data_IF_624374445355
#
_entry.id   IF_624374445355
#
_cell.length_a   1.000
_cell.length_b   1.000
_cell.length_c   1.000
_cell.angle_alpha   90.00
_cell.angle_beta   90.00
_cell.angle_gamma   90.00
#
_symmetry.space_group_name_H-M   'P 1'
#
loop_
_entity.id
_entity.type
_entity.pdbx_description
1 polymer ?
#
# COMPACT_ATOMS: atom_id res chain seq x y z
N UNK A 1 -22.70 20.91 6.33
CA UNK A 1 -21.44 21.00 5.21
C UNK A 1 -21.33 22.53 4.55
N UNK A 2 -20.71 23.03 4.53
CA UNK A 2 -20.16 24.46 3.88
C UNK A 2 -20.79 24.70 2.68
N UNK A 3 -21.32 25.59 1.94
CA UNK A 3 -21.71 26.09 0.30
C UNK A 3 -19.94 25.69 -0.04
N UNK A 4 -19.99 25.32 -1.41
CA UNK A 4 -19.04 24.77 -2.06
C UNK A 4 -19.18 26.26 -3.38
N UNK A 5 -18.69 27.46 -3.36
CA UNK A 5 -19.37 28.27 -4.31
C UNK A 5 -18.67 27.79 -5.68
N UNK A 6 -19.38 28.58 -7.03
CA UNK A 6 -18.85 28.09 -8.32
C UNK A 6 -16.81 29.37 -8.03
N UNK A 7 -16.27 28.36 -8.97
CA UNK A 7 -15.10 28.84 -9.14
C UNK A 7 -13.97 28.09 -8.30
N UNK A 8 -14.69 27.64 -6.73
CA UNK A 8 -13.71 26.58 -5.81
C UNK A 8 -13.14 25.58 -7.02
N UNK A 9 -12.29 25.48 -6.59
CA UNK A 9 -11.55 24.15 -6.95
C UNK A 9 -11.45 22.98 -5.83
N UNK A 10 -11.58 21.42 -5.98
CA UNK A 10 -11.69 20.91 -5.40
C UNK A 10 -10.97 19.66 -5.98
N UNK A 11 -11.07 18.80 -4.83
CA UNK A 11 -10.41 16.70 -5.02
C UNK A 11 -11.14 16.60 -4.71
N UNK A 12 -11.29 15.06 -5.84
CA UNK A 12 -11.72 13.76 -4.92
C UNK A 12 -10.98 12.69 -5.44
N UNK A 13 -11.21 11.47 -5.31
CA UNK A 13 -10.24 10.11 -5.18
C UNK A 13 -11.46 9.90 -6.34
N UNK A 14 -10.95 9.16 -7.55
CA UNK A 14 -10.67 8.32 -8.84
C UNK A 14 -10.47 7.09 -9.24
N UNK A 15 -10.46 5.85 -8.70
CA UNK A 15 -9.46 4.69 -8.60
C UNK A 15 -8.65 5.10 -8.08
N UNK A 16 -8.97 5.26 -6.79
CA UNK A 16 -7.21 5.94 -5.90
C UNK A 16 -6.41 6.54 -6.64
N UNK A 17 -6.60 7.64 -7.37
CA UNK A 17 -5.87 8.77 -8.27
C UNK A 17 -6.80 10.41 -7.79
N UNK A 18 -5.99 11.20 -7.40
CA UNK A 18 -6.31 12.43 -7.15
C UNK A 18 -6.85 13.32 -8.31
N UNK A 19 -8.60 13.81 -8.58
CA UNK A 19 -8.57 14.76 -9.64
C UNK A 19 -9.06 15.86 -8.94
N UNK A 20 -8.44 16.87 -9.62
CA UNK A 20 -8.81 18.23 -9.57
C UNK A 20 -10.11 18.49 -10.36
N UNK A 21 -10.95 19.22 -9.76
CA UNK A 21 -12.01 19.60 -9.97
C UNK A 21 -12.47 21.51 -10.23
N UNK A 22 -13.05 21.68 -11.31
CA UNK A 22 -13.20 23.14 -11.09
C UNK A 22 -15.24 23.39 -10.42
N UNK A 23 -15.21 23.92 -9.55
CA UNK A 23 -17.22 23.65 -9.19
C UNK A 23 -17.64 24.43 -9.80
N UNK A 24 -18.57 24.35 -10.95
CA UNK A 24 -19.38 24.94 -11.75
C UNK A 24 -20.71 25.65 -11.08
N UNK A 25 -21.38 24.87 -10.47
CA UNK A 25 -22.41 25.10 -9.43
C UNK A 25 -22.62 23.99 -8.21
N UNK A 26 -23.24 24.81 -6.82
CA UNK A 26 -23.35 24.28 -6.10
C UNK A 26 -25.00 24.04 -5.87
N UNK A 27 -25.51 22.50 -5.80
CA UNK A 27 -26.86 21.87 -5.56
C UNK A 27 -27.28 21.37 -4.42
N UNK A 28 -27.00 21.75 -3.40
CA UNK A 28 -26.88 21.03 -2.24
C UNK A 28 -26.67 19.69 -2.32
N UNK A 29 -25.68 19.29 -1.75
CA UNK A 29 -25.15 17.87 -1.51
C UNK A 29 -24.57 16.95 -3.22
N UNK A 30 -24.81 18.09 -3.97
CA UNK A 30 -24.05 17.79 -5.37
C UNK A 30 -23.52 19.28 -5.98
N UNK A 31 -21.63 18.69 -6.37
CA UNK A 31 -21.34 19.80 -7.07
C UNK A 31 -21.43 19.30 -8.45
N UNK A 32 -22.05 20.52 -9.65
CA UNK A 32 -21.86 19.85 -11.06
C UNK A 32 -20.23 20.35 -11.13
N UNK A 33 -19.02 19.88 -11.92
CA UNK A 33 -18.13 20.23 -11.58
C UNK A 33 -17.16 19.90 -13.27
N UNK A 34 -16.12 20.72 -13.89
CA UNK A 34 -15.77 20.04 -14.41
C UNK A 34 -14.22 19.60 -13.82
N UNK A 35 -13.80 18.26 -14.56
CA UNK A 35 -12.38 18.00 -14.31
C UNK A 35 -11.48 18.33 -14.84
N UNK A 36 -10.35 17.69 -14.53
CA UNK A 36 -8.81 17.89 -15.15
C UNK A 36 -8.70 17.03 -16.30
N UNK A 37 -9.53 16.27 -16.96
CA UNK A 37 -10.09 15.43 -18.36
C UNK A 37 -10.43 15.73 -19.19
N UNK A 38 -11.39 17.04 -18.44
CA UNK A 38 -12.32 17.73 -19.57
C UNK A 38 -13.68 17.15 -19.35
N UNK A 39 -13.82 16.08 -18.93
CA UNK A 39 -15.49 15.35 -18.34
C UNK A 39 -15.80 16.78 -17.61
N UNK A 40 -17.50 16.86 -17.56
CA UNK A 40 -18.70 17.51 -16.33
C UNK A 40 -19.15 16.77 -15.82
N UNK A 41 -19.32 16.54 -15.16
CA UNK A 41 -19.90 15.38 -13.60
C UNK A 41 -20.93 16.05 -12.59
N UNK A 42 -21.28 15.69 -11.92
CA UNK A 42 -22.09 15.64 -11.10
C UNK A 42 -21.60 14.88 -9.89
N UNK A 43 -20.66 15.37 -8.82
CA UNK A 43 -20.14 14.68 -7.44
C UNK A 43 -21.14 15.05 -6.49
N UNK A 44 -21.11 14.02 -5.49
CA UNK A 44 -22.12 14.22 -3.65
C UNK A 44 -20.95 14.72 -3.30
N UNK A 45 -21.13 15.56 -2.79
CA UNK A 45 -20.06 16.42 -1.77
C UNK A 45 -19.37 15.72 -0.59
N UNK A 46 -19.86 14.60 -0.36
CA UNK A 46 -19.34 13.86 0.78
C UNK A 46 -18.24 12.88 -0.14
N UNK A 47 -17.92 12.77 -1.13
CA UNK A 47 -16.59 12.08 -2.23
C UNK A 47 -15.65 13.43 -2.63
N UNK A 48 -15.53 15.02 -2.03
CA UNK A 48 -15.16 15.96 -1.79
C UNK A 48 -13.76 15.77 -0.90
N UNK A 49 -12.64 15.55 -0.95
CA UNK A 49 -10.87 15.41 -0.12
C UNK A 49 -10.69 16.58 0.36
N UNK A 50 -10.40 18.00 -0.74
CA UNK A 50 -9.76 19.27 -0.24
C UNK A 50 -10.68 20.22 -1.20
N UNK A 51 -10.93 21.25 -0.23
CA UNK A 51 -11.37 22.49 -1.37
C UNK A 51 -10.73 23.96 -0.90
N UNK A 52 -10.53 24.33 -2.55
CA UNK A 52 -9.31 25.50 -2.24
C UNK A 52 -10.52 26.92 -1.47
N UNK A 53 -9.54 27.55 -0.59
CA UNK A 53 -9.90 28.71 -0.37
C UNK A 53 -10.10 29.99 -1.30
N UNK A 54 -9.28 29.91 -2.77
CA UNK A 54 -9.18 31.04 -3.71
C UNK A 54 -10.01 30.60 -4.86
N UNK A 55 -10.94 31.53 -5.32
CA UNK A 55 -11.89 31.47 -6.19
C UNK A 55 -11.20 31.60 -7.45
N UNK A 56 -11.29 30.66 -8.71
CA UNK A 56 -10.73 30.41 -10.05
C UNK A 56 -12.18 31.37 -10.79
N UNK A 57 -11.62 31.94 -12.01
CA UNK A 57 -12.69 32.56 -12.94
C UNK A 57 -13.32 31.60 -13.63
N UNK A 58 -14.29 31.46 -13.86
CA UNK A 58 -15.12 30.01 -14.75
C UNK A 58 -15.76 31.01 -15.57
N UNK A 59 -15.33 32.08 -16.65
CA UNK A 59 -15.70 32.71 -17.73
C UNK A 59 -14.61 32.44 -18.56
N UNK A 60 -13.51 31.57 -18.45
CA UNK A 60 -12.57 31.48 -19.53
C UNK A 60 -12.72 30.45 -20.70
N UNK A 61 -11.89 30.10 -21.67
CA UNK A 61 -12.09 28.91 -22.33
C UNK A 61 -12.08 27.52 -21.41
N UNK A 62 -13.11 26.90 -22.31
CA UNK A 62 -13.20 25.27 -21.66
C UNK A 62 -11.73 24.86 -21.61
N UNK A 63 -10.84 24.98 -22.75
CA UNK A 63 -9.15 24.78 -22.40
C UNK A 63 -8.57 25.22 -21.52
N UNK A 64 -8.91 26.48 -21.35
CA UNK A 64 -7.82 27.25 -20.06
C UNK A 64 -8.17 26.69 -18.73
N UNK A 65 -9.65 26.12 -18.64
CA UNK A 65 -9.91 26.07 -17.33
C UNK A 65 -9.06 24.45 -17.05
N UNK A 66 -9.09 23.53 -18.38
CA UNK A 66 -8.74 22.28 -17.97
C UNK A 66 -6.83 22.10 -17.62
N UNK A 67 -6.11 23.44 -18.62
CA UNK A 67 -5.32 23.46 -18.39
C UNK A 67 -4.36 23.99 -17.37
N UNK A 68 -5.53 25.19 -16.49
CA UNK A 68 -5.37 25.61 -15.23
C UNK A 68 -5.64 24.04 -13.95
N UNK A 69 -6.60 23.34 -13.82
CA UNK A 69 -6.28 21.84 -13.26
C UNK A 69 -5.67 21.34 -13.51
N UNK A 70 -5.09 21.05 -15.07
CA UNK A 70 -3.54 19.79 -14.60
C UNK A 70 -2.56 20.36 -14.03
N UNK A 71 -2.13 21.62 -14.43
CA UNK A 71 -1.09 22.44 -13.69
C UNK A 71 -1.46 22.74 -12.15
N UNK A 72 -2.15 22.51 -11.81
CA UNK A 72 -2.25 22.56 -10.38
C UNK A 72 -2.46 21.39 -9.45
N UNK A 73 -2.72 20.11 -10.16
CA UNK A 73 -2.61 18.61 -10.32
C UNK A 73 -1.39 18.22 -9.72
N UNK A 74 -0.56 18.93 -10.90
CA UNK A 74 0.79 18.15 -11.23
C UNK A 74 1.57 19.23 -9.81
N UNK A 75 1.03 20.55 -9.78
CA UNK A 75 1.93 20.97 -8.62
C UNK A 75 1.75 20.60 -7.66
N UNK A 76 0.59 19.95 -7.32
CA UNK A 76 0.32 19.39 -5.87
C UNK A 76 1.18 18.08 -5.75
N UNK A 77 0.97 17.43 -6.88
CA UNK A 77 1.74 16.28 -7.14
C UNK A 77 3.21 16.03 -6.64
N UNK A 78 3.76 17.12 -7.24
CA UNK A 78 5.30 17.50 -6.73
C UNK A 78 5.76 17.72 -5.43
N UNK A 79 4.75 18.89 -4.73
CA UNK A 79 4.73 18.99 -3.33
C UNK A 79 4.07 17.60 -2.59
N UNK A 80 3.73 17.11 -2.85
CA UNK A 80 2.82 15.70 -2.24
C UNK A 80 4.63 15.19 -1.57
N UNK A 81 5.06 14.52 -2.50
CA UNK A 81 6.40 14.41 -2.64
C UNK A 81 7.47 14.66 -1.87
N UNK A 82 7.45 15.68 -1.43
CA UNK A 82 8.40 16.51 -0.36
C UNK A 82 7.95 16.67 0.87
N UNK A 83 6.58 16.24 0.90
CA UNK A 83 6.08 16.20 2.77
C UNK A 83 6.18 15.38 3.58
N UNK A 84 7.12 15.82 4.55
CA UNK A 84 7.66 15.14 5.72
C UNK A 84 7.12 14.50 6.62
N UNK A 85 6.33 13.38 6.14
CA UNK A 85 5.40 12.91 7.29
C UNK A 85 5.45 12.50 8.72
N UNK A 86 6.90 12.15 8.27
CA UNK A 86 7.49 11.24 9.77
C UNK A 86 7.70 12.45 10.57
N UNK A 87 8.58 13.66 10.44
CA UNK A 87 8.96 14.90 10.98
C UNK A 87 7.74 15.66 11.64
N UNK A 88 6.73 15.85 10.76
CA UNK A 88 5.35 16.47 11.12
C UNK A 88 5.02 15.40 12.29
N UNK A 89 4.93 14.47 12.27
CA UNK A 89 4.39 13.09 13.02
C UNK A 89 4.61 13.37 14.22
N UNK A 90 6.63 13.55 14.59
CA UNK A 90 7.30 13.54 15.50
C UNK A 90 7.21 14.51 16.38
N UNK A 91 6.81 16.21 15.76
CA UNK A 91 6.05 17.11 16.39
C UNK A 91 4.91 17.40 16.77
N UNK A 92 4.04 16.51 16.13
CA UNK A 92 2.43 16.26 16.56
C UNK A 92 2.22 14.94 17.30
N UNK A 93 3.05 14.44 17.94
CA UNK A 93 3.01 12.97 18.56
C UNK A 93 3.40 13.60 19.66
N UNK A 94 3.87 15.15 20.57
CA UNK A 94 4.47 15.74 21.91
C UNK A 94 3.74 15.99 22.48
N UNK A 95 2.20 16.35 21.54
CA UNK A 95 1.22 17.35 22.02
C UNK A 95 -0.15 16.44 22.76
N UNK A 96 -0.46 16.72 23.80
CA UNK A 96 -1.78 15.86 24.31
C UNK A 96 -2.84 15.47 23.42
N UNK A 97 -3.24 16.30 22.48
CA UNK A 97 -3.95 16.46 21.43
C UNK A 97 -3.33 15.24 20.43
N UNK A 98 -4.53 14.80 19.58
CA UNK A 98 -4.39 13.64 18.74
C UNK A 98 -4.70 13.53 17.48
N UNK A 99 -6.04 14.64 17.33
CA UNK A 99 -6.42 14.94 16.00
C UNK A 99 -6.68 16.40 15.57
N UNK A 100 -6.03 16.59 14.64
CA UNK A 100 -5.45 18.14 14.27
C UNK A 100 -6.49 18.52 12.89
N UNK A 101 -6.74 19.56 13.09
CA UNK A 101 -6.99 19.84 11.36
C UNK A 101 -5.87 19.96 10.26
N UNK A 102 -6.26 19.74 8.91
CA UNK A 102 -4.96 19.31 7.90
C UNK A 102 -3.92 20.67 8.02
N UNK A 103 -4.44 21.89 7.75
CA UNK A 103 -3.99 22.80 7.75
C UNK A 103 -2.81 23.02 8.75
N UNK A 104 -3.17 22.77 10.12
CA UNK A 104 -2.66 23.28 10.79
C UNK A 104 -0.92 22.14 11.01
N UNK A 105 -1.71 20.75 11.12
CA UNK A 105 -0.25 19.82 10.54
C UNK A 105 0.82 20.41 9.66
N UNK A 106 0.36 20.77 7.74
CA UNK A 106 0.64 21.32 7.06
C UNK A 106 1.54 22.32 7.33
N UNK A 107 0.88 23.58 8.18
CA UNK A 107 2.08 24.63 9.20
C UNK A 107 3.30 24.30 9.17
N UNK A 108 3.73 23.03 10.06
CA UNK A 108 5.04 22.62 10.43
C UNK A 108 5.98 22.35 9.24
N UNK A 109 5.25 21.85 8.55
CA UNK A 109 5.96 21.83 7.21
C UNK A 109 6.58 22.98 6.53
N UNK A 110 5.68 23.97 6.00
CA UNK A 110 5.14 25.00 5.10
C UNK A 110 5.15 26.19 5.55
N UNK A 111 5.32 26.29 6.64
CA UNK A 111 4.51 27.73 7.51
C UNK A 111 3.59 28.06 7.61
N UNK A 112 2.92 29.48 8.24
CA UNK A 112 1.76 29.72 8.77
C UNK A 112 0.82 30.47 7.33
N UNK A 113 1.92 30.28 6.57
CA UNK A 113 1.15 30.96 4.94
C UNK A 113 0.58 29.85 4.02
N UNK A 114 -0.22 29.04 4.62
CA UNK A 114 -0.20 28.06 3.80
C UNK A 114 -1.13 28.63 2.60
N UNK A 115 -0.91 27.96 1.30
CA UNK A 115 -1.31 27.92 -0.29
C UNK A 115 -2.16 26.66 -0.02
N UNK A 116 -3.43 26.85 -0.92
CA UNK A 116 -4.67 26.02 -1.25
C UNK A 116 -3.96 24.71 -1.64
N UNK A 117 -2.51 24.94 -2.49
CA UNK A 117 -1.72 23.57 -3.40
C UNK A 117 -1.05 22.60 -1.88
N UNK A 118 -0.38 23.79 -0.99
CA UNK A 118 0.12 22.97 -0.39
C UNK A 118 -0.42 21.93 0.97
N UNK A 119 -1.59 22.73 1.27
CA UNK A 119 -2.79 21.92 2.34
C UNK A 119 -3.21 20.75 1.54
N UNK A 120 -3.48 20.84 0.02
CA UNK A 120 -3.89 19.77 -0.60
C UNK A 120 -2.96 18.72 -0.91
N UNK A 121 -1.75 19.08 -0.94
CA UNK A 121 -0.55 18.35 -1.13
C UNK A 121 -0.12 16.85 0.21
N UNK A 122 -0.18 18.39 1.15
CA UNK A 122 -0.48 17.61 2.67
C UNK A 122 -1.50 16.61 2.58
N UNK A 123 -2.89 16.67 2.57
CA UNK A 123 -3.98 15.75 2.79
C UNK A 123 -3.44 14.48 2.08
N UNK A 124 -2.86 14.58 0.32
CA UNK A 124 -2.85 13.70 -0.35
C UNK A 124 -1.35 12.95 0.07
N UNK A 125 -0.25 13.22 1.12
CA UNK A 125 0.40 12.34 1.42
C UNK A 125 -0.18 11.82 2.58
N UNK A 126 -0.83 12.48 3.43
CA UNK A 126 -2.11 11.33 4.10
C UNK A 126 -2.43 10.28 3.83
N UNK A 127 -3.19 10.44 2.78
CA UNK A 127 -4.29 9.78 2.09
C UNK A 127 -3.36 8.60 1.60
N UNK A 128 -2.33 8.65 0.57
CA UNK A 128 -0.99 7.66 0.00
C UNK A 128 -0.39 7.08 1.13
N UNK A 129 0.25 7.87 2.16
CA UNK A 129 0.95 6.82 3.20
C UNK A 129 -0.13 7.37 4.71
N UNK A 130 -0.32 6.03 5.04
CA UNK A 130 -1.18 6.01 5.80
C UNK A 130 -0.32 5.69 7.21
N UNK A 131 1.13 5.39 6.89
CA UNK A 131 1.85 5.08 8.19
C UNK A 131 1.88 6.02 9.66
N UNK A 132 1.99 7.30 9.45
CA UNK A 132 1.80 8.19 10.23
C UNK A 132 0.60 9.00 11.13
N UNK A 133 -0.51 8.94 10.33
CA UNK A 133 -1.56 9.61 10.18
C UNK A 133 -2.32 8.99 9.34
N UNK A 134 -3.66 9.68 10.01
CA UNK A 134 -4.91 8.67 9.47
C UNK A 134 -6.57 9.85 9.66
N UNK A 135 -6.76 10.12 8.12
CA UNK A 135 -7.71 11.34 7.89
C UNK A 135 -9.17 10.11 8.01
N UNK A 136 -10.20 11.09 9.09
CA UNK A 136 -11.36 10.45 9.72
C UNK A 136 -12.23 11.66 10.31
N UNK A 137 -13.35 11.94 9.63
CA UNK A 137 -14.28 13.06 9.83
C UNK A 137 -13.56 14.42 9.56
N UNK A 138 -13.20 14.80 8.66
CA UNK A 138 -12.23 15.72 7.84
C UNK A 138 -11.43 16.35 8.59
N UNK A 139 -10.70 15.75 9.31
CA UNK A 139 -9.75 15.46 10.73
C UNK A 139 -8.33 14.57 10.47
N UNK A 140 -7.59 15.00 10.52
CA UNK A 140 -6.01 14.15 10.65
C UNK A 140 -6.09 13.98 12.17
N UNK A 141 -6.03 12.28 12.24
CA UNK A 141 -5.64 11.44 13.00
C UNK A 141 -4.04 11.35 13.40
N UNK A 142 -3.39 11.51 14.12
CA UNK A 142 -1.78 11.53 14.60
C UNK A 142 -2.38 9.55 14.82
N UNK A 143 -0.97 8.91 14.66
CA UNK A 143 -0.73 7.45 15.17
C UNK A 143 -0.04 7.72 16.54
N UNK A 144 -0.06 7.01 17.45
CA UNK A 144 1.04 7.29 18.45
C UNK A 144 2.06 6.17 18.47
N UNK A 145 3.67 6.57 19.57
CA UNK A 145 4.30 5.87 19.56
C UNK A 145 4.03 4.72 19.00
N UNK A 146 3.72 3.96 19.99
CA UNK A 146 3.18 2.67 20.14
C UNK A 146 2.57 1.94 18.94
N UNK A 147 1.56 2.66 18.14
CA UNK A 147 0.79 2.45 17.48
C UNK A 147 1.72 2.40 15.47
N UNK A 148 2.54 3.23 15.49
CA UNK A 148 4.04 3.70 15.15
C UNK A 148 4.82 2.64 14.93
N UNK A 149 5.66 2.02 16.21
CA UNK A 149 6.13 1.32 16.71
C UNK A 149 5.00 -0.62 16.25
N UNK A 150 4.00 -0.62 16.58
CA UNK A 150 3.71 -1.40 15.56
C UNK A 150 3.78 -1.61 14.14
N UNK A 151 3.28 -0.68 13.71
CA UNK A 151 3.34 -0.47 11.90
C UNK A 151 5.05 -0.62 11.75
N UNK A 152 5.78 -0.67 12.41
CA UNK A 152 7.53 -0.20 11.95
C UNK A 152 8.05 -2.00 11.79
N UNK A 153 7.11 -2.71 12.83
CA UNK A 153 7.61 -4.00 13.07
C UNK A 153 6.74 -4.96 12.11
N UNK A 154 5.95 -4.47 12.02
CA UNK A 154 4.87 -4.90 11.10
C UNK A 154 5.61 -5.56 9.81
N UNK A 155 5.76 -3.82 9.11
CA UNK A 155 6.24 -3.43 8.15
C UNK A 155 7.85 -4.36 7.78
N UNK A 156 8.56 -4.56 9.10
CA UNK A 156 9.65 -5.19 8.89
C UNK A 156 9.39 -6.86 8.95
N UNK A 157 8.88 -6.90 9.49
CA UNK A 157 8.40 -8.98 9.47
C UNK A 157 7.90 -9.19 8.05
N UNK A 158 7.08 -8.25 7.64
CA UNK A 158 6.51 -8.15 6.14
C UNK A 158 7.82 -8.21 5.00
N UNK A 159 8.60 -7.51 5.17
CA UNK A 159 10.06 -7.14 3.88
C UNK A 159 10.93 -8.28 4.43
N UNK A 160 11.30 -9.13 5.56
CA UNK A 160 11.64 -9.77 5.85
C UNK A 160 10.95 -11.50 5.27
N UNK A 161 9.53 -11.49 5.26
CA UNK A 161 8.50 -12.63 4.47
C UNK A 161 9.06 -12.72 2.82
N UNK A 162 8.93 -10.93 2.56
CA UNK A 162 8.52 -10.90 0.74
C UNK A 162 10.13 -11.47 0.28
N UNK A 163 11.02 -10.79 1.42
CA UNK A 163 12.93 -11.36 0.68
C UNK A 163 12.88 -12.96 0.66
N UNK A 164 12.47 -13.83 1.68
CA UNK A 164 12.53 -15.00 1.80
C UNK A 164 12.15 -15.54 0.71
N UNK A 165 10.37 -14.85 -0.21
CA UNK A 165 9.69 -15.56 -0.92
C UNK A 165 10.37 -14.94 -2.20
N UNK A 166 11.30 -14.13 -2.28
CA UNK A 166 11.62 -13.25 -3.76
C UNK A 166 12.91 -14.21 -3.79
N UNK A 167 13.83 -14.23 -2.92
CA UNK A 167 15.68 -15.20 -2.93
C UNK A 167 14.64 -16.60 -2.86
N UNK A 168 14.05 -17.34 -1.95
CA UNK A 168 13.66 -18.77 -2.20
C UNK A 168 12.97 -18.72 -3.61
N UNK A 169 11.87 -18.30 -4.19
CA UNK A 169 11.22 -18.58 -5.61
C UNK A 169 12.40 -18.46 -6.84
N UNK A 170 13.49 -17.64 -6.80
CA UNK A 170 14.78 -17.83 -7.59
C UNK A 170 15.23 -18.80 -7.45
N UNK A 171 15.39 -19.60 -5.91
CA UNK A 171 16.34 -20.65 -6.09
C UNK A 171 15.46 -21.76 -6.11
N UNK A 172 14.17 -21.79 -5.96
CA UNK A 172 13.35 -22.90 -6.69
C UNK A 172 13.25 -23.16 -7.87
N UNK A 173 13.39 -22.03 -8.71
CA UNK A 173 13.36 -21.75 -10.31
C UNK A 173 14.37 -22.61 -11.04
N UNK A 174 15.67 -21.84 -10.36
CA UNK A 174 17.03 -22.49 -10.71
C UNK A 174 17.17 -24.18 -10.37
N UNK A 175 16.49 -24.63 -9.53
CA UNK A 175 16.53 -25.98 -8.81
C UNK A 175 15.89 -26.91 -9.95
N UNK A 176 15.04 -26.31 -10.21
CA UNK A 176 13.99 -26.65 -11.28
C UNK A 176 14.26 -26.36 -12.92
N UNK A 177 15.69 -25.97 -12.99
CA UNK A 177 16.31 -25.63 -14.15
C UNK A 177 17.57 -26.57 -14.73
N UNK A 178 17.75 -27.52 -13.21
CA UNK A 178 18.89 -28.42 -13.21
C UNK A 178 20.13 -27.90 -12.66
N UNK A 179 20.16 -26.39 -11.94
CA UNK A 179 21.31 -25.82 -11.31
C UNK A 179 21.47 -26.32 -10.12
N UNK A 180 22.83 -26.16 -9.94
CA UNK A 180 23.08 -26.49 -8.43
C UNK A 180 23.29 -25.44 -7.54
N UNK A 181 22.18 -25.38 -6.51
CA UNK A 181 21.95 -23.85 -5.66
C UNK A 181 22.94 -24.69 -4.06
N UNK A 182 24.18 -24.37 -3.83
CA UNK A 182 25.19 -24.64 -2.52
C UNK A 182 24.32 -23.82 -1.44
N UNK A 183 24.35 -24.26 -0.55
CA UNK A 183 24.23 -23.73 1.08
C UNK A 183 24.60 -22.13 1.13
N UNK A 184 26.25 -21.99 0.74
CA UNK A 184 26.27 -20.75 1.10
C UNK A 184 25.52 -19.46 -0.19
N UNK A 185 25.05 -20.35 -1.04
CA UNK A 185 24.44 -19.23 -2.14
C UNK A 185 22.70 -18.94 -1.32
N UNK A 186 22.36 -20.09 -0.98
CA UNK A 186 20.97 -20.44 -0.41
C UNK A 186 21.41 -20.76 1.25
N UNK A 187 21.79 -19.94 2.44
CA UNK A 187 21.80 -20.44 3.67
C UNK A 187 20.45 -20.84 4.45
N UNK A 188 19.34 -20.36 4.24
CA UNK A 188 17.79 -20.95 4.05
C UNK A 188 16.85 -22.48 3.43
N UNK A 189 18.13 -23.04 2.54
CA UNK A 189 17.70 -24.21 1.30
C UNK A 189 17.28 -25.06 2.72
N UNK A 190 17.58 -25.63 3.48
CA UNK A 190 17.08 -26.49 4.57
C UNK A 190 16.06 -26.19 5.02
N UNK A 191 15.97 -25.35 5.28
CA UNK A 191 14.25 -24.42 6.07
C UNK A 191 13.28 -24.69 5.09
N UNK A 192 14.03 -24.40 4.61
CA UNK A 192 12.74 -24.05 3.27
C UNK A 192 12.39 -25.04 2.39
N UNK A 193 12.73 -26.28 2.26
CA UNK A 193 12.82 -27.79 1.67
C UNK A 193 12.27 -28.06 2.31
N UNK A 194 12.35 -28.27 3.67
CA UNK A 194 11.27 -28.86 4.79
C UNK A 194 10.36 -28.16 4.58
N UNK A 195 10.04 -26.78 5.20
CA UNK A 195 8.51 -26.45 4.92
C UNK A 195 7.74 -27.19 3.33
N UNK A 196 8.40 -26.93 2.44
CA UNK A 196 7.74 -27.49 1.49
C UNK A 196 7.83 -29.40 1.57
N UNK A 197 8.53 -30.13 2.03
CA UNK A 197 7.95 -31.60 2.55
C UNK A 197 7.19 -31.78 3.15
N UNK A 198 7.17 -30.94 4.17
CA UNK A 198 5.89 -31.16 4.99
C UNK A 198 4.78 -30.38 4.80
N UNK A 199 4.42 -29.39 3.48
CA UNK A 199 3.17 -29.19 2.99
C UNK A 199 2.62 -30.11 1.89
N UNK A 200 3.86 -31.07 1.12
CA UNK A 200 3.46 -32.18 0.47
C UNK A 200 2.85 -33.07 1.10
N UNK A 201 3.35 -33.80 2.16
CA UNK A 201 2.61 -34.52 3.24
C UNK A 201 1.25 -33.94 3.75
N UNK A 202 1.32 -33.26 4.83
CA UNK A 202 -0.15 -32.80 5.27
C UNK A 202 -0.83 -31.02 4.62
N UNK A 203 -0.38 -30.99 3.50
CA UNK A 203 -1.01 -30.30 2.75
C UNK A 203 -1.27 -28.22 3.81
N UNK A 204 -2.62 -28.54 3.80
CA UNK A 204 -3.02 -26.86 4.69
C UNK A 204 -3.11 -27.33 5.92
N UNK A 205 -2.30 -28.72 6.76
CA UNK A 205 -2.40 -29.23 8.54
C UNK A 205 -0.64 -28.61 8.44
N UNK A 206 0.28 -27.98 7.73
CA UNK A 206 1.67 -27.82 7.61
C UNK A 206 1.73 -26.70 8.56
N UNK A 207 2.79 -26.09 9.37
CA UNK A 207 2.88 -24.71 10.11
C UNK A 207 2.79 -23.82 8.96
N UNK A 208 3.71 -24.30 8.45
CA UNK A 208 3.97 -23.21 7.28
C UNK A 208 3.36 -23.01 5.91
N UNK A 209 2.45 -23.88 5.61
CA UNK A 209 1.65 -24.02 4.23
C UNK A 209 1.45 -22.44 3.59
N UNK A 210 0.75 -21.82 4.02
CA UNK A 210 0.20 -20.22 3.71
C UNK A 210 2.09 -20.02 3.02
N UNK A 211 3.03 -20.04 3.82
CA UNK A 211 4.19 -19.62 3.13
C UNK A 211 4.86 -20.39 1.93
N UNK A 212 4.37 -21.66 1.88
CA UNK A 212 4.89 -22.55 1.23
C UNK A 212 3.67 -22.13 -0.63
N UNK A 213 2.93 -21.78 0.05
CA UNK A 213 1.64 -21.52 -1.11
C UNK A 213 2.42 -20.41 -2.20
N UNK A 214 2.88 -19.62 -1.27
CA UNK A 214 3.09 -18.08 -1.68
C UNK A 214 4.06 -18.20 -2.26
N UNK A 215 5.31 -19.28 -1.72
CA UNK A 215 6.93 -19.57 -2.20
C UNK A 215 6.36 -20.09 -3.61
N UNK A 216 5.98 -21.04 -3.81
CA UNK A 216 5.36 -21.75 -4.67
C UNK A 216 4.79 -21.59 -6.13
N UNK A 217 3.62 -20.33 -5.41
CA UNK A 217 2.81 -19.39 -6.64
C UNK A 217 4.25 -18.35 -7.49
N UNK A 218 4.60 -17.94 -6.43
CA UNK A 218 5.59 -16.93 -6.92
C UNK A 218 6.91 -17.64 -7.76
N UNK A 219 6.97 -18.50 -7.54
CA UNK A 219 8.19 -19.46 -8.57
C UNK A 219 7.28 -19.70 -9.60
N UNK A 220 6.37 -19.90 -9.97
CA UNK A 220 5.58 -20.22 -10.96
C UNK A 220 5.08 -22.09 -10.97
N UNK A 221 5.44 -22.26 -9.46
CA UNK A 221 5.42 -24.21 -9.26
C UNK A 221 4.55 -24.28 -8.74
N UNK A 222 2.75 -24.23 -9.60
CA UNK A 222 1.37 -24.59 -9.05
C UNK A 222 0.79 -25.55 -9.30
N UNK A 223 2.10 -26.26 -10.31
CA UNK A 223 0.93 -27.32 -10.96
C UNK A 223 0.94 -28.57 -9.49
N UNK A 224 0.19 -29.93 -9.74
CA UNK A 224 0.19 -30.92 -9.04
C UNK A 224 1.65 -31.69 -9.34
N UNK A 225 2.59 -32.27 -8.13
CA UNK A 225 3.71 -33.05 -8.47
C UNK A 225 4.41 -32.06 -8.91
N UNK A 226 4.12 -30.43 -9.00
CA UNK A 226 5.87 -29.75 -9.08
C UNK A 226 6.82 -29.76 -7.75
N UNK A 227 5.82 -29.35 -6.77
CA UNK A 227 6.72 -29.30 -5.50
C UNK A 227 7.56 -30.62 -4.69
N UNK A 228 6.39 -32.29 -5.11
CA UNK A 228 7.66 -33.36 -5.53
C UNK A 228 8.95 -33.25 -5.93
N UNK A 229 8.60 -33.06 -7.15
CA UNK A 229 9.57 -32.96 -8.13
C UNK A 229 10.70 -32.14 -7.77
N UNK A 230 10.33 -30.65 -7.33
CA UNK A 230 11.30 -29.96 -6.66
C UNK A 230 12.33 -30.45 -6.04
N UNK A 231 11.39 -31.26 -4.51
CA UNK A 231 12.14 -31.99 -3.73
C UNK A 231 12.94 -32.92 -4.06
N UNK A 232 12.71 -33.90 -4.94
CA UNK A 232 13.49 -35.04 -5.74
C UNK A 232 14.89 -33.84 -6.62
N UNK A 233 14.57 -32.59 -7.45
CA UNK A 233 16.19 -32.43 -8.34
C UNK A 233 16.74 -31.72 -6.88
N UNK A 234 16.45 -31.51 -6.17
CA UNK A 234 16.73 -30.44 -4.54
C UNK A 234 17.76 -31.68 -4.02
N UNK A 235 17.44 -33.32 -4.24
CA UNK A 235 17.95 -34.33 -3.04
C UNK A 235 17.77 -34.45 -2.19
N UNK A 236 16.10 -34.18 -1.89
CA UNK A 236 15.67 -34.13 -0.24
C UNK A 236 15.19 -35.51 -0.43
N UNK A 237 14.37 -35.53 -1.64
CA UNK A 237 13.79 -37.16 -1.71
C UNK A 237 14.02 -38.10 -2.93
N UNK A 238 13.84 -39.11 -2.63
CA UNK A 238 14.19 -40.70 -3.85
C UNK A 238 13.17 -40.22 -4.56
N UNK A 239 13.82 -40.53 -6.16
CA UNK A 239 12.30 -40.88 -7.33
C UNK A 239 11.12 -41.36 -6.60
N UNK A 240 11.27 -42.53 -5.95
CA UNK A 240 10.53 -43.08 -5.52
C UNK A 240 9.76 -43.26 -4.04
N UNK A 241 10.13 -42.03 -3.28
CA UNK A 241 9.70 -41.80 -2.31
C UNK A 241 8.31 -42.15 -1.74
N UNK A 242 8.05 -43.53 -0.66
CA UNK A 242 7.23 -43.62 -0.34
C UNK A 242 6.16 -42.66 1.12
N UNK A 243 5.90 -41.50 0.35
CA UNK A 243 4.90 -40.62 1.64
C UNK A 243 4.07 -40.99 2.49
N UNK A 244 3.55 -41.83 2.24
CA UNK A 244 2.35 -42.03 2.88
C UNK A 244 3.33 -42.99 4.93
N UNK A 245 4.70 -43.58 4.16
CA UNK A 245 5.51 -44.13 5.43
C UNK A 245 5.89 -42.68 6.29
N UNK A 246 5.86 -41.88 5.04
CA UNK A 246 7.27 -40.51 5.83
C UNK A 246 5.76 -39.98 6.94
N UNK A 247 4.46 -39.78 5.92
CA UNK A 247 3.98 -39.46 7.19
C UNK A 247 3.60 -39.97 8.46
N UNK A 248 3.12 -40.99 8.00
CA UNK A 248 3.15 -42.01 9.19
C UNK A 248 4.13 -41.72 10.31
N UNK A 249 5.23 -41.44 10.12
CA UNK A 249 6.53 -41.26 10.73
C UNK A 249 6.58 -40.13 11.18
N UNK A 250 6.29 -39.09 10.88
CA UNK A 250 6.68 -37.77 10.87
C UNK A 250 5.13 -37.46 11.87
N UNK A 251 3.85 -38.16 11.75
CA UNK A 251 2.40 -37.88 12.65
C UNK A 251 2.95 -38.57 13.99
N UNK A 252 3.12 -40.01 13.99
CA UNK A 252 3.86 -39.92 15.45
C UNK A 252 4.71 -39.35 16.03
N UNK A 253 5.98 -38.88 15.80
CA UNK A 253 6.39 -37.41 16.49
C UNK A 253 5.63 -36.48 17.01
N UNK A 254 4.13 -36.36 16.33
CA UNK A 254 4.08 -35.02 16.85
C UNK A 254 2.82 -35.34 17.73
N UNK A 255 2.41 -36.56 18.15
CA UNK A 255 1.49 -37.01 19.45
C UNK A 255 2.22 -37.63 20.35
N UNK A 256 3.06 -37.14 20.95
CA UNK A 256 4.47 -37.53 21.65
C UNK A 256 4.56 -36.37 22.41
#
# INVERSE_FOLDING_TARGET
MTMTPPGTIIEYLDSGRFVCGLVLQDSNNRLRLLNQNGREMNLPASRVVTVSKTKHQINTSREDRIALLKEMAALRADLTDAVPLEEIWELASEEEESVFPADFLAELSFGENLTDDQSAAFLRAVFTDRFFFKYKNEMVNVHTPEQVEQLRHQRRKEKEKEAILTTGAAYLQAIMRGEQVTAEQWPDQKRILGWIADFVLFESEADQADVVRQLLKKAELHQPNQAYRLLVRAGVWGNDENLPLLRAEQGEILIV
#
